data_IF_847521447381
#
_entry.id   IF_847521447381
#
_cell.length_a   1.000
_cell.length_b   1.000
_cell.length_c   1.000
_cell.angle_alpha   90.00
_cell.angle_beta   90.00
_cell.angle_gamma   90.00
#
_symmetry.space_group_name_H-M   'P 1'
#
loop_
_entity.id
_entity.type
_entity.pdbx_description
1 polymer ?
#
# COMPACT_ATOMS: atom_id res chain seq x y z
N UNK A 1 -9.55 -6.23 -27.51
CA UNK A 1 -8.88 -6.23 -26.15
C UNK A 1 -9.90 -6.15 -24.84
N UNK A 2 -9.43 -7.41 -24.27
CA UNK A 2 -10.27 -7.53 -23.11
C UNK A 2 -10.64 -5.97 -22.24
N UNK A 3 -11.93 -5.79 -22.00
CA UNK A 3 -12.59 -4.77 -21.56
C UNK A 3 -12.22 -4.41 -19.97
N UNK A 4 -11.71 -5.08 -19.22
CA UNK A 4 -11.47 -5.28 -17.97
C UNK A 4 -9.68 -4.43 -18.15
N UNK A 5 -8.76 -5.06 -18.82
CA UNK A 5 -7.46 -4.59 -19.27
C UNK A 5 -7.24 -3.43 -19.15
N UNK A 6 -8.03 -2.64 -20.54
CA UNK A 6 -8.03 -1.45 -20.64
C UNK A 6 -8.59 -0.56 -19.76
N UNK A 7 -9.46 -1.00 -18.92
CA UNK A 7 -10.01 -0.60 -17.80
C UNK A 7 -9.12 -0.34 -16.74
N UNK A 8 -8.03 -1.47 -16.34
CA UNK A 8 -6.76 -1.36 -15.33
C UNK A 8 -5.57 -0.63 -15.79
N UNK A 9 -5.35 -0.30 -17.07
CA UNK A 9 -4.41 0.28 -17.68
C UNK A 9 -4.95 1.81 -17.61
N UNK A 10 -5.99 2.26 -18.01
CA UNK A 10 -6.53 3.93 -17.85
C UNK A 10 -6.84 4.45 -16.35
N UNK A 11 -6.93 2.71 -15.31
CA UNK A 11 -6.48 3.73 -13.82
C UNK A 11 -5.22 3.65 -13.56
N UNK A 12 -4.17 2.94 -13.92
CA UNK A 12 -2.69 2.92 -13.95
C UNK A 12 -2.19 4.02 -14.01
N UNK A 13 -2.84 4.67 -15.19
CA UNK A 13 -2.04 6.23 -16.04
C UNK A 13 -2.71 7.15 -15.24
N UNK A 14 -3.52 6.99 -14.65
CA UNK A 14 -4.05 8.23 -13.43
C UNK A 14 -3.03 8.31 -12.51
N UNK A 15 -3.52 7.20 -12.32
CA UNK A 15 -2.50 6.89 -10.63
C UNK A 15 -1.33 7.35 -11.21
N UNK A 16 -0.43 6.70 -12.06
CA UNK A 16 0.65 7.17 -12.14
C UNK A 16 0.83 8.81 -12.60
N UNK A 17 0.15 9.73 -13.01
CA UNK A 17 0.43 11.01 -13.80
C UNK A 17 0.03 11.95 -11.57
N UNK A 18 0.23 11.05 -10.58
CA UNK A 18 -0.02 11.47 -9.20
C UNK A 18 1.63 11.17 -8.45
N UNK A 19 2.68 10.26 -9.42
CA UNK A 19 3.53 10.24 -9.09
C UNK A 19 3.45 9.08 -7.75
N UNK A 20 5.00 8.32 -8.15
CA UNK A 20 5.69 7.19 -7.17
C UNK A 20 5.31 7.73 -5.72
N UNK A 21 6.00 8.59 -5.03
CA UNK A 21 5.72 8.80 -3.67
C UNK A 21 4.17 8.69 -3.26
N UNK A 22 3.60 9.20 -3.99
CA UNK A 22 2.02 9.71 -3.72
C UNK A 22 1.05 8.03 -3.57
N UNK A 23 1.81 7.12 -4.55
CA UNK A 23 0.96 6.07 -4.24
C UNK A 23 1.53 5.23 -3.37
N UNK A 24 3.03 5.26 -2.66
CA UNK A 24 3.57 4.22 -2.36
C UNK A 24 3.31 4.76 -0.41
N UNK A 25 3.05 6.23 -0.72
CA UNK A 25 2.26 6.58 0.75
C UNK A 25 1.42 6.47 0.86
N UNK A 26 0.28 6.88 0.49
CA UNK A 26 -0.87 6.35 -0.20
C UNK A 26 -1.41 4.91 0.68
N UNK A 27 -1.08 3.79 -0.26
CA UNK A 27 -1.08 2.08 0.08
C UNK A 27 -0.30 2.05 1.57
N UNK A 28 0.99 2.67 1.62
CA UNK A 28 1.71 2.77 3.36
C UNK A 28 0.77 2.73 3.99
N UNK A 29 -0.02 4.04 4.38
CA UNK A 29 -0.77 4.67 5.24
C UNK A 29 -2.13 4.40 5.54
N UNK A 30 -2.99 3.41 4.22
CA UNK A 30 -4.05 2.50 4.63
C UNK A 30 -3.31 1.54 5.76
N UNK A 31 -2.61 0.66 4.66
CA UNK A 31 -2.07 -0.50 5.51
C UNK A 31 -1.73 -0.55 6.69
N UNK A 32 -0.68 0.34 7.12
CA UNK A 32 -0.14 0.35 8.28
C UNK A 32 -1.45 1.05 9.19
N UNK A 33 -2.56 1.77 8.81
CA UNK A 33 -3.74 2.46 9.52
C UNK A 33 -5.13 1.11 9.70
N UNK A 34 -5.21 0.11 9.05
CA UNK A 34 -5.49 -1.08 9.33
C UNK A 34 -5.06 -2.08 9.78
N UNK A 35 -3.64 -1.79 10.07
CA UNK A 35 -3.10 -2.90 11.38
C UNK A 35 -3.04 -2.32 12.11
N UNK A 36 -2.79 -1.25 12.67
CA UNK A 36 -2.86 0.00 13.66
C UNK A 36 -4.40 -0.08 14.48
N UNK A 37 -5.03 0.39 13.64
CA UNK A 37 -6.87 -0.17 14.27
C UNK A 37 -7.24 -1.20 14.34
N UNK A 38 -6.84 -2.07 14.07
CA UNK A 38 -7.17 -3.71 15.01
C UNK A 38 -6.34 -3.85 15.98
N UNK A 39 -5.16 -3.26 15.92
CA UNK A 39 -4.09 -3.60 17.15
C UNK A 39 -5.03 -2.94 18.49
N UNK A 40 -5.26 -1.41 17.94
CA UNK A 40 -6.11 -0.84 18.83
C UNK A 40 -7.32 -1.21 19.49
N UNK A 41 -8.22 -1.77 18.73
CA UNK A 41 -9.62 -2.49 18.35
C UNK A 41 -9.54 -3.31 19.33
N UNK A 42 -8.48 -4.34 19.15
CA UNK A 42 -7.92 -5.91 20.44
C UNK A 42 -7.49 -5.62 21.30
N UNK A 43 -6.42 -4.51 22.01
CA UNK A 43 -5.99 -3.79 23.16
C UNK A 43 -7.74 -3.17 24.02
N UNK A 44 -8.53 -2.44 23.16
CA UNK A 44 -9.79 -1.64 24.10
C UNK A 44 -10.38 -2.96 24.44
N UNK A 45 -10.63 -4.32 23.92
CA UNK A 45 -11.64 -5.42 24.02
C UNK A 45 -11.54 -6.60 24.59
N UNK A 46 -10.14 -6.68 24.43
CA UNK A 46 -9.26 -8.02 25.21
C UNK A 46 -8.55 -7.43 26.44
N UNK A 47 -7.76 -6.49 26.59
CA UNK A 47 -6.53 -6.43 27.13
C UNK A 47 -6.89 -5.81 28.78
N UNK A 48 -6.84 -6.19 29.68
CA UNK A 48 -6.80 -5.61 30.76
C UNK A 48 -5.73 -5.60 31.85
N UNK A 49 -4.47 -5.88 30.86
CA UNK A 49 -3.50 -6.42 32.14
C UNK A 49 -2.30 -5.55 31.33
N UNK A 50 -2.01 -5.09 30.12
CA UNK A 50 -1.14 -4.07 30.09
C UNK A 50 -1.74 -2.71 29.85
N UNK A 51 -0.65 -1.68 30.99
CA UNK A 51 -0.67 -0.26 30.80
C UNK A 51 -1.23 0.40 29.68
N UNK A 52 -1.59 1.32 30.18
CA UNK A 52 -1.76 2.44 28.60
C UNK A 52 -0.94 2.78 27.97
N UNK A 53 0.60 2.97 29.11
CA UNK A 53 1.56 3.89 28.58
C UNK A 53 1.91 2.48 27.89
N UNK A 54 2.63 1.27 28.23
CA UNK A 54 3.02 0.31 27.70
C UNK A 54 2.47 -0.49 25.87
N UNK A 55 1.39 0.25 26.17
CA UNK A 55 0.50 0.19 24.92
C UNK A 55 1.07 1.51 23.61
N UNK A 56 1.18 2.37 24.37
CA UNK A 56 1.54 3.72 23.51
C UNK A 56 3.00 3.44 22.85
N UNK A 57 3.96 2.91 23.69
CA UNK A 57 5.11 2.53 23.25
C UNK A 57 5.39 1.25 21.91
N UNK A 58 4.80 0.25 22.32
CA UNK A 58 4.72 -0.91 21.66
C UNK A 58 3.52 -0.26 20.35
N UNK A 59 2.90 0.30 20.49
CA UNK A 59 2.22 1.10 19.63
C UNK A 59 3.09 2.01 17.85
N UNK A 60 4.17 2.52 18.79
CA UNK A 60 4.84 3.76 18.59
C UNK A 60 5.92 2.66 17.43
N UNK A 61 6.46 1.65 18.30
CA UNK A 61 7.21 0.93 17.90
C UNK A 61 6.85 0.13 16.48
N UNK A 62 5.60 -0.19 16.80
CA UNK A 62 4.44 -1.10 15.50
C UNK A 62 4.44 -0.41 14.44
N UNK A 63 3.96 1.02 14.67
CA UNK A 63 3.63 2.12 13.22
C UNK A 63 5.19 2.42 12.72
N UNK A 64 6.67 2.45 13.53
CA UNK A 64 7.32 2.96 12.68
C UNK A 64 8.11 1.32 12.02
N UNK A 65 7.87 0.57 12.23
CA UNK A 65 8.08 -1.03 11.60
C UNK A 65 7.02 -1.04 10.71
N UNK A 66 5.79 -0.92 10.42
CA UNK A 66 4.50 -1.05 9.42
C UNK A 66 5.15 0.14 8.45
N UNK A 67 5.76 0.86 8.80
CA UNK A 67 5.97 2.43 7.55
C UNK A 67 7.40 1.90 7.12
N UNK A 68 8.35 1.58 7.61
CA UNK A 68 8.96 0.72 7.12
C UNK A 68 9.67 -0.19 6.00
N UNK A 69 8.35 -1.12 6.30
CA UNK A 69 8.03 -2.36 5.65
C UNK A 69 7.01 -1.72 4.56
N UNK A 70 5.92 -0.44 4.89
CA UNK A 70 4.68 -0.31 3.84
C UNK A 70 5.29 0.06 2.36
N UNK A 71 6.56 0.90 2.77
CA UNK A 71 6.94 1.86 2.02
C UNK A 71 8.40 1.25 1.37
N UNK A 72 9.07 0.22 1.93
CA UNK A 72 9.79 -0.90 0.67
C UNK A 72 8.32 -1.60 0.09
N UNK A 73 7.46 -2.81 0.16
CA UNK A 73 6.67 -3.32 0.02
C UNK A 73 5.76 -2.13 -1.25
N UNK A 74 5.51 -0.75 -0.64
CA UNK A 74 5.19 -0.15 -1.82
C UNK A 74 6.00 0.03 -2.98
N UNK A 75 7.04 0.50 -2.98
CA UNK A 75 8.18 0.47 -4.08
C UNK A 75 8.76 -0.70 -5.13
N UNK A 76 8.36 -1.74 -4.27
CA UNK A 76 8.27 -3.05 -4.80
C UNK A 76 7.20 -3.20 -5.88
N UNK A 77 5.56 -2.86 -5.30
CA UNK A 77 4.33 -2.85 -6.11
C UNK A 77 4.03 -2.22 -7.31
N UNK A 78 4.65 -0.61 -7.00
CA UNK A 78 4.88 0.12 -7.82
C UNK A 78 5.82 -0.56 -9.26
N UNK A 79 7.06 -1.14 -8.77
CA UNK A 79 7.88 -1.11 -9.52
C UNK A 79 6.94 -2.93 -10.54
N UNK A 80 6.32 -3.46 -9.98
CA UNK A 80 5.73 -4.53 -10.40
C UNK A 80 4.94 -4.28 -11.37
N UNK A 81 3.75 -3.07 -10.17
CA UNK A 81 3.04 -2.76 -11.79
C UNK A 81 3.50 -1.69 -12.74
N UNK A 82 4.32 -0.69 -12.62
CA UNK A 82 5.14 -0.11 -14.10
C UNK A 82 5.70 -0.95 -14.86
N UNK A 83 6.26 -2.27 -14.58
CA UNK A 83 6.96 -3.23 -15.41
C UNK A 83 6.02 -4.08 -15.88
N UNK A 84 4.58 -4.68 -15.15
CA UNK A 84 3.70 -4.86 -16.26
C UNK A 84 2.64 -3.68 -17.13
N UNK A 85 2.75 -2.47 -16.64
CA UNK A 85 1.98 -1.47 -17.72
C UNK A 85 3.13 -1.35 -18.89
N UNK A 86 4.40 -1.50 -18.53
CA UNK A 86 5.19 -1.01 -19.89
C UNK A 86 5.10 -2.55 -21.02
N UNK A 87 5.13 -3.50 -20.45
CA UNK A 87 4.33 -4.85 -21.30
C UNK A 87 3.38 -4.83 -21.84
N UNK A 88 2.57 -4.40 -21.30
CA UNK A 88 1.48 -4.12 -21.74
C UNK A 88 1.17 -3.30 -22.67
N UNK A 89 1.67 -1.99 -22.89
CA UNK A 89 1.92 -1.07 -23.93
C UNK A 89 2.28 -0.91 -25.14
N UNK A 90 3.86 -2.10 -24.52
CA UNK A 90 4.36 -2.43 -25.77
C UNK A 90 4.01 -3.61 -26.32
N UNK A 91 2.96 -4.03 -26.42
CA UNK A 91 2.39 -5.34 -26.79
C UNK A 91 1.23 -4.44 -27.76
N UNK A 92 0.44 -3.39 -27.23
CA UNK A 92 -0.14 -2.46 -28.05
C UNK A 92 0.30 -2.64 -29.36
N UNK A 93 1.02 -1.48 -28.92
CA UNK A 93 2.22 -1.06 -30.16
C UNK A 93 2.60 -1.81 -31.17
N UNK A 94 3.42 -3.03 -30.66
CA UNK A 94 3.30 -4.17 -31.65
C UNK A 94 2.52 -4.69 -32.53
N UNK A 95 0.96 -4.78 -32.24
CA UNK A 95 0.35 -5.18 -32.44
C UNK A 95 -0.84 -4.40 -33.80
N UNK A 96 -0.74 -3.05 -33.65
CA UNK A 96 -0.98 -1.92 -34.57
C UNK A 96 -0.08 -2.04 -35.89
#
# INVERSE_FOLDING_TARGET
>A
MNTWKSKRLNRWKKTRRKGRSYYVLKTTLIAAGSVLFGKTVGFILFDKVSTWLEFWFDFGLSTLVLLALGVGLGFVTWSASESWYRREINKQERST
#
